data_IF_105893359883
#
_entry.id   IF_105893359883
#
_cell.length_a   1.000
_cell.length_b   1.000
_cell.length_c   1.000
_cell.angle_alpha   90.00
_cell.angle_beta   90.00
_cell.angle_gamma   90.00
#
_symmetry.space_group_name_H-M   'P 1'
#
loop_
_entity.id
_entity.type
_entity.pdbx_description
1 polymer ?
#
# COMPACT_ATOMS: atom_id res chain seq x y z
N UNK A 1 65.99 10.22 11.65
CA UNK A 1 64.88 11.07 11.31
C UNK A 1 64.37 9.53 11.00
N UNK A 2 62.92 9.74 12.64
CA UNK A 2 62.73 8.20 12.58
C UNK A 2 60.86 9.01 11.25
N UNK A 3 60.46 8.10 10.13
CA UNK A 3 59.25 8.48 9.56
C UNK A 3 58.54 7.41 10.71
N UNK A 4 57.41 8.56 10.79
CA UNK A 4 55.92 8.35 11.74
C UNK A 4 54.84 8.07 9.65
N UNK A 5 55.03 6.92 9.50
CA UNK A 5 53.40 6.08 8.80
C UNK A 5 52.36 7.40 9.34
N UNK A 6 51.77 8.45 8.27
CA UNK A 6 50.30 8.88 8.63
C UNK A 6 49.36 7.87 7.79
N UNK A 7 48.47 7.18 8.54
CA UNK A 7 47.38 6.65 8.32
C UNK A 7 46.33 7.35 8.09
N UNK A 8 46.15 7.90 6.63
CA UNK A 8 44.54 8.38 6.33
C UNK A 8 43.48 7.88 6.73
N UNK A 9 42.83 8.02 7.78
CA UNK A 9 41.52 7.36 7.90
C UNK A 9 40.77 8.38 7.09
N UNK A 10 40.01 7.52 5.67
CA UNK A 10 38.85 8.13 4.93
C UNK A 10 38.02 7.69 5.84
N UNK A 11 36.91 8.52 6.41
CA UNK A 11 35.67 8.82 6.84
C UNK A 11 35.22 8.49 6.12
N UNK A 12 34.41 7.21 5.42
CA UNK A 12 33.04 7.30 4.45
C UNK A 12 32.04 7.88 5.10
N UNK A 13 30.99 8.98 5.11
CA UNK A 13 30.37 8.98 5.77
C UNK A 13 29.38 8.23 5.71
N UNK A 14 28.88 7.38 6.78
CA UNK A 14 28.09 6.52 6.85
C UNK A 14 25.97 7.28 6.46
N UNK A 15 26.14 7.59 5.36
CA UNK A 15 24.71 8.18 5.25
C UNK A 15 23.42 7.60 5.82
N UNK A 16 23.09 7.24 7.42
CA UNK A 16 21.86 7.08 8.06
C UNK A 16 20.41 7.86 7.21
N UNK A 17 20.08 7.00 6.12
CA UNK A 17 18.69 7.46 5.72
C UNK A 17 17.52 7.28 6.89
N UNK A 18 17.31 8.46 7.61
CA UNK A 18 16.77 8.60 7.84
C UNK A 18 15.46 8.23 7.51
N UNK A 19 14.04 7.91 8.05
CA UNK A 19 12.29 7.61 7.49
C UNK A 19 12.10 9.17 7.46
N UNK A 20 11.68 9.59 5.87
CA UNK A 20 11.05 10.75 5.53
C UNK A 20 9.60 11.22 5.13
N UNK A 21 8.88 11.82 5.67
CA UNK A 21 7.90 12.16 5.32
C UNK A 21 7.86 13.69 4.39
N UNK A 22 7.93 14.11 3.34
CA UNK A 22 8.56 14.90 2.52
C UNK A 22 6.84 15.43 1.87
N UNK A 23 7.12 16.90 2.03
CA UNK A 23 5.82 17.72 1.30
C UNK A 23 6.81 18.34 0.04
N UNK A 24 5.78 17.80 -1.34
CA UNK A 24 6.60 17.76 -2.38
C UNK A 24 5.79 18.69 -3.14
N UNK A 25 5.88 19.30 -4.38
CA UNK A 25 5.34 19.67 -5.50
C UNK A 25 5.53 19.55 -6.86
N UNK A 26 4.55 19.32 -8.00
CA UNK A 26 5.08 19.77 -9.35
C UNK A 26 4.47 20.79 -10.44
N UNK A 27 4.85 20.94 -11.00
CA UNK A 27 3.77 21.63 -12.05
C UNK A 27 3.37 20.45 -13.24
N UNK A 28 1.97 20.87 -13.01
CA UNK A 28 0.95 20.22 -14.44
C UNK A 28 0.25 20.99 -14.64
N UNK A 29 0.16 21.06 -16.41
CA UNK A 29 -0.76 22.15 -16.86
C UNK A 29 -0.61 23.40 -16.34
N UNK A 30 0.16 24.39 -15.89
CA UNK A 30 0.17 25.46 -15.54
C UNK A 30 -0.22 25.08 -14.14
N UNK A 31 -1.09 23.81 -13.46
CA UNK A 31 -1.28 24.34 -12.09
C UNK A 31 -0.01 23.57 -11.08
N UNK A 32 -0.07 24.19 -9.84
CA UNK A 32 0.85 23.71 -8.67
C UNK A 32 0.13 22.25 -8.24
N UNK A 33 0.77 21.51 -8.40
CA UNK A 33 0.21 19.68 -7.56
C UNK A 33 1.32 19.16 -6.45
N UNK A 34 0.23 19.73 -5.40
CA UNK A 34 1.02 19.18 -4.04
C UNK A 34 0.97 17.62 -4.07
N UNK A 35 1.76 16.89 -2.77
CA UNK A 35 1.61 15.45 -2.49
C UNK A 35 2.84 15.77 -1.14
N UNK A 36 2.52 13.90 -0.32
CA UNK A 36 3.48 14.02 0.49
C UNK A 36 3.34 12.42 0.16
N UNK A 37 5.10 12.62 0.33
CA UNK A 37 5.87 11.45 -0.04
C UNK A 37 5.99 10.72 1.19
N UNK A 38 6.11 9.54 1.66
CA UNK A 38 7.18 8.87 2.71
C UNK A 38 7.67 7.80 1.95
N UNK A 39 8.83 7.99 2.60
CA UNK A 39 10.38 7.14 1.99
C UNK A 39 10.63 6.34 3.54
N UNK A 40 10.41 5.31 3.72
CA UNK A 40 10.68 4.04 4.40
C UNK A 40 12.48 4.01 4.76
N UNK A 41 12.98 4.27 6.11
CA UNK A 41 14.82 4.28 6.46
C UNK A 41 15.16 3.21 6.14
N UNK A 42 14.78 1.82 5.60
CA UNK A 42 14.89 0.69 4.99
C UNK A 42 15.18 1.07 3.47
N UNK A 43 14.55 1.69 2.74
CA UNK A 43 14.92 2.51 1.51
C UNK A 43 16.62 2.47 1.18
N UNK A 44 16.95 1.72 0.17
CA UNK A 44 18.54 2.32 -0.11
C UNK A 44 19.11 2.89 -1.48
N UNK A 45 19.53 4.21 -1.43
CA UNK A 45 19.79 5.05 -2.51
C UNK A 45 20.11 3.63 -3.86
N UNK A 46 19.55 3.72 -4.51
CA UNK A 46 20.54 3.02 -6.45
C UNK A 46 19.49 1.73 -6.09
N UNK A 47 18.78 1.24 -5.41
CA UNK A 47 18.62 0.38 -5.30
C UNK A 47 16.59 0.36 -5.71
N UNK A 48 16.49 -0.32 -7.04
CA UNK A 48 14.49 -0.38 -6.99
C UNK A 48 13.68 -0.39 -6.12
N UNK A 49 12.56 0.04 -6.04
CA UNK A 49 11.86 -0.39 -4.97
C UNK A 49 10.61 0.05 -5.68
N UNK A 50 9.48 -0.85 -4.86
CA UNK A 50 8.22 -0.04 -5.70
C UNK A 50 7.31 1.17 -5.13
N UNK A 51 6.52 1.64 -5.84
CA UNK A 51 5.85 2.53 -5.48
C UNK A 51 4.34 2.66 -5.19
N UNK A 52 3.69 3.30 -4.45
CA UNK A 52 2.25 3.45 -4.36
C UNK A 52 2.10 4.58 -4.28
N UNK A 53 1.06 4.56 -4.77
CA UNK A 53 0.28 5.76 -5.34
C UNK A 53 -1.30 5.81 -4.37
N UNK A 54 -1.48 6.56 -3.25
CA UNK A 54 -2.67 6.31 -2.29
C UNK A 54 -3.43 7.44 -2.28
N UNK A 55 -4.54 7.66 -3.29
CA UNK A 55 -5.48 8.79 -3.56
C UNK A 55 -6.59 8.98 -2.37
N UNK A 56 -6.67 10.39 -2.13
CA UNK A 56 -8.05 10.67 -1.14
C UNK A 56 -9.53 10.51 -1.60
N UNK A 57 -10.23 10.56 -0.78
CA UNK A 57 -11.25 10.90 -1.16
C UNK A 57 -12.08 12.06 -1.46
N UNK A 58 -13.08 12.80 -2.05
CA UNK A 58 -13.89 13.93 -2.42
C UNK A 58 -13.64 14.33 -0.83
N UNK A 59 -13.48 15.74 -0.82
CA UNK A 59 -13.38 17.13 0.09
C UNK A 59 -12.28 16.49 0.88
N UNK A 60 -11.40 15.39 0.57
CA UNK A 60 -10.47 15.22 1.98
C UNK A 60 -8.76 15.96 1.38
N UNK A 61 -7.45 15.34 1.68
CA UNK A 61 -6.30 15.94 1.41
C UNK A 61 -5.50 14.55 1.57
N UNK A 62 -4.17 14.93 1.21
CA UNK A 62 -2.98 13.92 0.99
C UNK A 62 -2.51 13.39 3.10
N UNK A 63 -2.60 14.13 3.83
CA UNK A 63 -2.49 14.28 4.45
C UNK A 63 -3.60 13.60 5.81
N UNK A 64 -4.47 13.66 5.49
CA UNK A 64 -5.40 12.61 5.88
C UNK A 64 -5.41 11.34 5.41
N UNK A 65 -5.48 11.59 3.99
CA UNK A 65 -5.43 9.96 3.51
C UNK A 65 -4.04 8.94 3.96
N UNK A 66 -3.12 9.82 4.61
CA UNK A 66 -2.04 9.18 4.50
C UNK A 66 -2.25 8.58 6.16
N UNK A 67 -3.22 9.04 6.57
CA UNK A 67 -3.69 8.58 8.22
C UNK A 67 -4.85 7.39 7.93
N UNK A 68 -5.71 7.87 7.42
CA UNK A 68 -6.94 7.05 7.31
C UNK A 68 -6.69 5.58 6.36
N UNK A 69 -5.78 5.55 5.80
CA UNK A 69 -5.36 4.38 5.32
C UNK A 69 -3.82 4.32 4.84
N UNK A 70 -2.95 4.29 6.79
CA UNK A 70 -1.90 3.88 6.65
C UNK A 70 -1.47 2.92 6.32
N UNK A 71 -0.32 3.15 5.18
CA UNK A 71 0.63 2.56 4.87
C UNK A 71 2.03 2.38 5.36
N UNK A 72 2.47 3.59 6.29
CA UNK A 72 4.05 3.74 6.59
C UNK A 72 4.62 2.58 7.53
N UNK A 73 3.64 1.76 8.45
CA UNK A 73 4.34 1.01 8.93
C UNK A 73 4.33 -0.50 8.16
N UNK A 74 3.59 -0.45 7.25
CA UNK A 74 3.51 -1.40 5.99
C UNK A 74 5.03 -1.28 5.03
N UNK A 75 5.32 -0.55 5.08
CA UNK A 75 6.23 0.44 3.86
C UNK A 75 7.67 0.13 4.88
N UNK A 76 7.90 0.79 5.82
CA UNK A 76 8.83 0.23 6.99
C UNK A 76 9.46 -1.00 6.89
N UNK A 77 8.64 -2.15 7.41
CA UNK A 77 8.79 -3.35 6.92
C UNK A 77 9.20 -3.93 5.80
N UNK A 78 8.41 -3.50 4.40
CA UNK A 78 8.31 -4.26 2.98
C UNK A 78 9.25 -3.00 1.89
N UNK A 79 9.96 -1.85 2.39
CA UNK A 79 10.61 -1.07 2.04
C UNK A 79 10.09 -0.74 0.24
N UNK A 80 8.62 -0.31 0.19
CA UNK A 80 8.29 0.29 -0.67
C UNK A 80 7.74 2.14 -0.50
N UNK A 81 7.91 2.81 -1.47
CA UNK A 81 8.00 3.97 -1.52
C UNK A 81 6.39 4.44 -1.85
N UNK A 82 5.81 5.36 -0.65
CA UNK A 82 4.63 5.32 -0.85
C UNK A 82 4.22 7.10 -0.78
N UNK A 83 3.41 7.37 -2.17
CA UNK A 83 2.95 9.14 -2.09
C UNK A 83 1.31 9.20 -2.15
N UNK A 84 1.48 9.96 -1.32
CA UNK A 84 -0.38 10.91 -1.09
C UNK A 84 -0.30 12.36 -2.07
N UNK A 85 -0.76 11.75 -3.43
CA UNK A 85 -1.27 13.08 -3.77
C UNK A 85 -2.16 14.57 -4.09
N UNK A 86 -2.33 15.52 -3.75
CA UNK A 86 -3.53 16.00 -3.74
C UNK A 86 -4.44 16.23 -4.95
N UNK A 87 -5.46 15.87 -4.85
CA UNK A 87 -6.68 16.52 -6.06
C UNK A 87 -6.60 17.86 -5.95
N UNK A 88 -7.24 18.35 -7.09
CA UNK A 88 -7.46 19.85 -7.71
C UNK A 88 -8.98 20.60 -6.62
N UNK A 89 -8.85 21.53 -6.73
CA UNK A 89 -10.05 21.70 -6.44
C UNK A 89 -11.29 22.43 -7.03
N UNK A 90 -12.68 21.55 -7.06
CA UNK A 90 -13.53 22.08 -7.66
C UNK A 90 -14.62 23.22 -7.65
N UNK A 91 -15.27 23.52 -8.87
CA UNK A 91 -16.19 24.67 -8.49
C UNK A 91 -16.65 25.27 -7.00
N UNK A 92 -16.72 23.89 -6.33
CA UNK A 92 -17.38 24.05 -5.04
C UNK A 92 -16.49 24.28 -3.82
N UNK A 93 -15.38 24.45 -4.45
CA UNK A 93 -14.40 24.36 -3.43
C UNK A 93 -13.46 23.03 -2.69
N UNK A 94 -13.72 22.26 -3.25
CA UNK A 94 -14.04 20.98 -2.83
C UNK A 94 -12.74 20.27 -3.60
N UNK A 95 -11.50 19.66 -2.90
CA UNK A 95 -10.89 18.81 -3.28
C UNK A 95 -11.06 17.60 -3.97
N UNK A 96 -10.90 17.22 -5.12
CA UNK A 96 -11.38 16.05 -6.23
C UNK A 96 -10.29 15.32 -7.19
N UNK A 97 -10.62 14.44 -7.59
CA UNK A 97 -10.17 13.81 -9.10
C UNK A 97 -11.06 13.81 -10.09
N UNK A 98 -10.60 14.34 -11.16
CA UNK A 98 -11.27 13.93 -12.21
C UNK A 98 -11.62 12.74 -12.97
N UNK A 99 -12.43 11.70 -12.48
CA UNK A 99 -12.70 10.86 -12.95
C UNK A 99 -13.26 10.38 -13.73
N UNK A 100 -14.16 11.19 -14.73
CA UNK A 100 -14.55 10.98 -16.22
C UNK A 100 -16.18 11.33 -15.88
N UNK A 101 -16.49 12.01 -14.90
CA UNK A 101 -17.91 12.77 -14.58
C UNK A 101 -17.59 14.10 -14.16
N UNK A 102 -18.65 14.43 -13.83
CA UNK A 102 -18.97 15.67 -13.91
C UNK A 102 -18.75 16.90 -14.67
N UNK A 103 -18.44 18.00 -14.48
CA UNK A 103 -17.72 19.15 -15.16
C UNK A 103 -16.09 19.37 -15.30
N UNK A 104 -15.70 18.40 -14.51
CA UNK A 104 -14.29 18.98 -14.59
C UNK A 104 -13.47 18.53 -15.86
N UNK A 105 -12.37 19.25 -16.40
CA UNK A 105 -11.21 18.80 -17.08
C UNK A 105 -9.85 18.65 -16.66
N UNK A 106 -9.61 19.10 -15.72
CA UNK A 106 -8.20 18.47 -14.86
C UNK A 106 -7.59 17.25 -15.60
N UNK A 107 -6.43 17.34 -16.17
CA UNK A 107 -5.96 15.91 -16.18
C UNK A 107 -5.25 15.22 -15.24
N UNK A 108 -5.79 14.70 -14.78
CA UNK A 108 -5.38 13.95 -13.40
C UNK A 108 -4.98 12.24 -13.63
N UNK A 109 -4.79 12.13 -14.86
CA UNK A 109 -4.03 11.20 -15.56
C UNK A 109 -2.65 11.68 -15.92
N UNK A 110 -2.45 12.50 -16.79
CA UNK A 110 -1.30 13.13 -17.06
C UNK A 110 -0.42 13.97 -15.73
N UNK A 111 -1.09 14.15 -14.79
CA UNK A 111 -0.75 14.82 -13.56
C UNK A 111 0.39 13.33 -12.62
N UNK A 112 -0.36 12.23 -13.10
CA UNK A 112 -0.47 10.88 -11.95
C UNK A 112 1.19 10.56 -12.64
N UNK A 113 1.07 10.71 -13.85
CA UNK A 113 2.02 10.21 -15.11
C UNK A 113 3.71 11.07 -14.47
N UNK A 114 3.55 12.82 -14.83
CA UNK A 114 4.63 13.42 -14.55
C UNK A 114 5.06 13.61 -12.97
N UNK A 115 4.08 12.71 -12.37
CA UNK A 115 4.49 12.81 -10.68
C UNK A 115 5.34 11.26 -10.55
N UNK A 116 5.42 9.97 -11.08
CA UNK A 116 5.54 9.12 -11.55
C UNK A 116 7.10 9.68 -11.50
N UNK A 117 7.07 10.54 -13.10
CA UNK A 117 8.25 10.32 -13.45
C UNK A 117 8.98 11.44 -12.69
N UNK A 118 8.76 11.92 -11.96
CA UNK A 118 9.34 13.40 -11.17
C UNK A 118 10.14 12.71 -9.85
N UNK A 119 9.32 12.06 -9.77
CA UNK A 119 9.57 10.85 -8.10
C UNK A 119 11.13 9.90 -8.64
N UNK A 120 10.59 9.19 -9.82
CA UNK A 120 11.92 8.50 -10.61
C UNK A 120 13.08 8.85 -10.99
N UNK A 121 13.00 10.79 -11.31
CA UNK A 121 14.44 11.06 -11.32
C UNK A 121 15.13 11.37 -9.97
N UNK A 122 14.10 11.30 -8.91
CA UNK A 122 14.79 11.91 -7.41
C UNK A 122 14.89 10.20 -6.47
N UNK A 123 14.50 9.16 -6.84
CA UNK A 123 14.16 8.13 -6.40
C UNK A 123 14.51 6.44 -7.06
N UNK A 124 15.48 5.39 -6.68
CA UNK A 124 15.41 4.33 -7.76
C UNK A 124 14.27 3.28 -7.45
N UNK A 125 13.10 3.76 -8.54
CA UNK A 125 11.62 2.73 -8.21
C UNK A 125 11.95 1.93 -9.45
N UNK A 126 11.29 1.27 -8.89
CA UNK A 126 11.06 -0.53 -9.65
C UNK A 126 9.62 0.16 -10.82
N UNK A 127 9.90 0.86 -12.29
CA UNK A 127 9.56 1.03 -13.34
C UNK A 127 8.07 0.01 -13.67
N UNK A 128 8.18 -1.33 -12.94
CA UNK A 128 6.98 -2.63 -12.96
C UNK A 128 6.53 -2.84 -11.99
N UNK A 129 6.85 -1.80 -11.04
CA UNK A 129 6.18 -2.26 -9.30
C UNK A 129 5.64 -0.69 -9.09
N UNK A 130 4.95 0.17 -9.91
CA UNK A 130 3.65 1.30 -9.27
C UNK A 130 2.43 0.48 -9.65
N UNK A 131 2.08 1.01 -8.48
CA UNK A 131 0.56 0.81 -7.69
C UNK A 131 -0.48 1.29 -7.63
N UNK A 132 -1.90 1.63 -8.06
CA UNK A 132 -2.35 2.46 -7.33
C UNK A 132 -3.56 1.98 -6.36
N UNK A 133 -3.89 2.94 -4.87
CA UNK A 133 -5.18 2.65 -4.21
C UNK A 133 -5.75 3.79 -4.24
N UNK A 134 -6.95 3.91 -3.79
CA UNK A 134 -7.22 5.03 -3.19
C UNK A 134 -8.62 4.76 -2.83
N UNK A 135 -9.42 5.85 -1.32
CA UNK A 135 -10.79 5.71 -1.02
C UNK A 135 -11.83 6.37 -1.40
N UNK A 136 -13.10 6.19 -1.97
CA UNK A 136 -13.83 7.17 -2.37
C UNK A 136 -13.74 7.20 -4.00
N UNK A 137 -13.58 8.27 -4.25
CA UNK A 137 -13.09 9.53 -5.20
C UNK A 137 -12.04 8.80 -5.69
N UNK A 138 -10.65 8.86 -5.04
CA UNK A 138 -9.42 8.71 -4.95
C UNK A 138 -9.35 6.56 -5.34
N UNK A 139 -10.38 5.52 -5.18
CA UNK A 139 -11.08 4.32 -5.18
C UNK A 139 -11.11 4.19 -7.04
N UNK A 140 -11.85 5.75 -7.12
CA UNK A 140 -12.42 5.55 -8.72
C UNK A 140 -10.80 6.23 -9.62
N UNK A 141 -10.13 6.76 -8.45
CA UNK A 141 -8.98 7.23 -9.93
C UNK A 141 -8.25 5.72 -10.12
N UNK A 142 -8.10 4.98 -8.74
CA UNK A 142 -7.13 4.19 -9.05
C UNK A 142 -7.81 2.89 -10.51
N UNK A 143 -9.20 3.03 -10.44
CA UNK A 143 -9.77 2.37 -12.13
C UNK A 143 -9.52 3.21 -13.06
N UNK A 144 -9.50 4.43 -13.05
CA UNK A 144 -8.97 5.23 -13.86
C UNK A 144 -7.81 5.12 -14.81
N UNK A 145 -6.98 5.08 -13.41
CA UNK A 145 -5.11 5.06 -13.44
C UNK A 145 -5.31 3.20 -14.45
N UNK A 146 -6.07 3.01 -14.11
CA UNK A 146 -6.03 0.99 -14.81
C UNK A 146 -6.17 1.19 -15.90
N UNK A 147 -7.20 2.04 -16.67
CA UNK A 147 -8.07 2.57 -17.99
C UNK A 147 -6.48 3.22 -18.53
N UNK A 148 -6.60 4.34 -18.24
CA UNK A 148 -5.90 5.13 -18.85
C UNK A 148 -4.36 5.68 -18.99
N UNK A 149 -3.85 4.31 -17.80
CA UNK A 149 -2.18 4.97 -17.09
C UNK A 149 -1.67 3.15 -17.29
N UNK A 150 -1.86 2.30 -17.76
CA UNK A 150 -1.85 0.95 -17.71
C UNK A 150 -0.76 0.66 -18.28
N UNK A 151 0.31 0.86 -19.09
CA UNK A 151 1.44 1.02 -19.31
C UNK A 151 2.24 1.51 -18.71
N UNK A 152 2.34 1.82 -16.93
CA UNK A 152 2.41 2.04 -16.09
C UNK A 152 2.14 1.34 -14.53
N UNK A 153 0.91 1.23 -14.53
CA UNK A 153 0.22 0.43 -13.61
C UNK A 153 0.39 -1.03 -13.42
N UNK A 154 1.17 -1.39 -12.16
CA UNK A 154 1.01 -2.82 -12.40
C UNK A 154 0.14 -3.77 -11.48
N UNK A 155 -0.75 -2.74 -10.99
CA UNK A 155 -1.82 -3.20 -9.96
C UNK A 155 -2.74 -2.45 -9.49
N UNK A 156 -4.36 -2.60 -8.89
CA UNK A 156 -5.15 -1.72 -8.69
C UNK A 156 -5.53 -2.07 -7.38
N UNK A 157 -6.25 -1.47 -6.35
CA UNK A 157 -6.83 -1.72 -5.23
C UNK A 157 -7.73 -0.37 -5.12
N UNK A 158 -9.38 -0.42 -4.69
CA UNK A 158 -10.28 0.70 -4.74
C UNK A 158 -10.83 0.49 -2.98
N UNK A 159 -10.74 0.80 -2.30
CA UNK A 159 -11.77 1.22 -1.09
C UNK A 159 -12.98 2.05 -1.43
N UNK A 160 -13.95 1.85 -1.29
CA UNK A 160 -15.61 2.29 -1.29
C UNK A 160 -15.25 3.00 -2.36
N UNK A 161 -14.79 2.68 -3.39
CA UNK A 161 -14.54 3.12 -4.78
C UNK A 161 -15.11 2.68 -6.00
N UNK A 162 -15.95 2.69 -7.46
CA UNK A 162 -16.20 1.78 -8.08
C UNK A 162 -15.63 2.43 -9.33
N UNK A 163 -16.59 1.69 -10.48
CA UNK A 163 -16.09 2.57 -12.01
C UNK A 163 -16.91 3.15 -12.62
N UNK A 164 -16.75 4.43 -13.07
CA UNK A 164 -17.97 5.10 -13.80
C UNK A 164 -18.80 4.07 -15.04
N UNK A 165 -20.01 4.02 -15.02
CA UNK A 165 -20.77 3.16 -16.08
C UNK A 165 -20.06 2.99 -17.53
N UNK A 166 -19.67 4.35 -18.16
CA UNK A 166 -19.02 4.04 -19.21
C UNK A 166 -17.60 3.57 -19.03
N UNK A 167 -16.84 3.62 -18.08
CA UNK A 167 -15.85 2.48 -18.06
C UNK A 167 -15.69 1.16 -18.39
N UNK A 168 -16.76 0.92 -17.95
CA UNK A 168 -16.98 -0.46 -18.13
C UNK A 168 -16.89 -1.16 -19.78
N UNK A 169 -17.41 0.37 -20.82
CA UNK A 169 -17.02 -0.37 -22.17
C UNK A 169 -16.27 0.33 -22.75
N UNK A 170 -15.38 1.27 -22.44
CA UNK A 170 -14.04 1.74 -22.85
C UNK A 170 -12.91 1.38 -22.18
N UNK A 171 -12.67 1.24 -21.17
CA UNK A 171 -11.46 0.30 -20.22
C UNK A 171 -10.74 -0.30 -21.68
N UNK A 172 -9.82 -0.27 -21.77
CA UNK A 172 -8.95 -1.28 -22.54
C UNK A 172 -7.71 -1.24 -21.89
N UNK A 173 -7.35 -1.56 -20.94
CA UNK A 173 -5.60 -1.57 -20.58
C UNK A 173 -4.54 -2.42 -21.13
N UNK A 174 -3.41 -2.48 -21.56
CA UNK A 174 -2.37 -3.12 -22.03
C UNK A 174 -2.10 -4.26 -21.46
N UNK A 175 -2.00 -4.60 -20.26
CA UNK A 175 -2.26 -6.07 -20.53
C UNK A 175 -3.30 -6.75 -18.45
N UNK A 176 -2.84 -7.77 -18.52
CA UNK A 176 -3.88 -8.16 -17.63
C UNK A 176 -3.44 -7.27 -16.50
N UNK A 177 -4.35 -6.92 -15.56
CA UNK A 177 -4.48 -5.86 -14.27
C UNK A 177 -4.72 -6.65 -13.31
N UNK A 178 -3.98 -7.23 -12.04
CA UNK A 178 -4.48 -7.88 -10.83
C UNK A 178 -5.35 -6.45 -10.42
N UNK A 179 -6.58 -6.60 -9.53
CA UNK A 179 -7.51 -5.71 -9.13
C UNK A 179 -7.70 -6.57 -7.36
N UNK A 180 -7.73 -5.55 -6.98
CA UNK A 180 -8.56 -5.71 -5.41
C UNK A 180 -10.02 -4.91 -5.37
N UNK A 181 -11.30 -5.01 -4.79
CA UNK A 181 -11.93 -4.11 -4.52
C UNK A 181 -12.75 -4.58 -2.87
N UNK A 182 -12.98 -3.69 -2.25
CA UNK A 182 -13.20 -3.43 -1.33
C UNK A 182 -14.43 -2.62 -0.89
N UNK A 183 -15.50 -3.15 -0.49
CA UNK A 183 -16.34 -2.18 -0.07
C UNK A 183 -17.87 -2.85 0.64
N UNK A 184 -18.40 -1.65 1.15
CA UNK A 184 -19.19 -2.06 2.14
C UNK A 184 -20.86 -2.05 1.11
N UNK A 185 -21.95 -3.17 1.54
CA UNK A 185 -22.71 -3.49 1.02
C UNK A 185 -23.82 -2.07 1.51
N UNK A 186 -23.67 -1.43 2.49
CA UNK A 186 -24.33 -0.65 3.24
C UNK A 186 -23.72 0.85 2.94
N UNK A 187 -22.99 0.84 2.21
CA UNK A 187 -22.31 2.46 1.91
C UNK A 187 -23.07 3.01 1.65
N UNK A 188 -23.41 4.49 2.06
CA UNK A 188 -24.55 5.49 1.60
C UNK A 188 -24.09 6.66 0.83
N UNK A 189 -22.93 6.34 0.11
CA UNK A 189 -22.38 7.52 -0.62
C UNK A 189 -21.94 7.13 -2.13
N UNK A 190 -21.05 5.64 -2.19
CA UNK A 190 -20.72 5.04 -3.23
C UNK A 190 -21.42 3.66 -3.27
N UNK A 191 -23.47 3.25 -3.01
CA UNK A 191 -24.26 2.64 -3.31
C UNK A 191 -23.42 1.34 -3.71
N UNK A 192 -23.55 -0.07 -2.91
CA UNK A 192 -22.73 -1.28 -3.62
C UNK A 192 -23.68 -1.34 -5.12
N UNK A 193 -24.85 -1.39 -5.11
CA UNK A 193 -25.80 -1.54 -5.89
C UNK A 193 -25.29 -0.82 -7.01
N UNK A 194 -24.83 0.28 -7.03
CA UNK A 194 -24.30 1.50 -8.32
C UNK A 194 -25.60 2.40 -8.27
N UNK A 195 -25.42 3.22 -9.55
CA UNK A 195 -26.41 3.89 -9.96
C UNK A 195 -26.33 4.23 -11.63
N UNK A 196 -26.76 5.54 -11.96
CA UNK A 196 -26.87 5.93 -13.29
C UNK A 196 -25.35 6.21 -13.60
N UNK A 197 -24.72 7.12 -12.66
CA UNK A 197 -23.11 7.40 -12.96
C UNK A 197 -21.71 6.16 -12.26
N UNK A 198 -22.24 5.59 -11.53
CA UNK A 198 -21.40 4.63 -11.13
C UNK A 198 -22.20 3.53 -11.35
N UNK A 199 -20.82 1.96 -11.85
CA UNK A 199 -21.46 0.73 -11.86
C UNK A 199 -21.33 0.27 -10.43
N UNK A 200 -22.14 -0.71 -10.45
CA UNK A 200 -22.92 -1.85 -9.25
C UNK A 200 -21.14 -2.47 -9.70
N UNK A 201 -20.31 -3.06 -8.22
CA UNK A 201 -19.28 -3.52 -7.96
C UNK A 201 -19.43 -4.73 -8.04
N UNK A 202 -20.46 -5.80 -8.52
CA UNK A 202 -20.72 -7.00 -8.71
C UNK A 202 -20.40 -6.91 -9.86
N UNK A 203 -20.72 -5.23 -11.22
CA UNK A 203 -20.55 -5.32 -12.50
C UNK A 203 -19.09 -5.01 -12.92
N UNK A 204 -18.48 -4.18 -11.92
CA UNK A 204 -17.10 -3.82 -11.73
C UNK A 204 -16.24 -5.22 -11.78
N UNK A 205 -16.38 -6.52 -11.10
CA UNK A 205 -15.64 -7.22 -10.56
C UNK A 205 -15.80 -8.11 -11.83
N UNK A 206 -17.03 -8.09 -12.44
CA UNK A 206 -17.44 -9.04 -13.58
C UNK A 206 -16.64 -8.91 -14.59
N UNK A 207 -16.55 -7.65 -14.96
CA UNK A 207 -15.63 -6.70 -15.86
C UNK A 207 -14.30 -7.12 -15.71
N UNK A 208 -13.63 -6.65 -14.29
CA UNK A 208 -12.26 -6.94 -14.26
C UNK A 208 -12.03 -8.76 -14.18
N UNK A 209 -12.69 -9.86 -14.00
CA UNK A 209 -12.78 -11.35 -14.22
C UNK A 209 -13.10 -11.30 -15.40
N UNK A 210 -13.80 -11.06 -16.49
CA UNK A 210 -13.40 -11.47 -17.58
C UNK A 210 -12.14 -10.99 -18.57
N UNK A 211 -11.80 -9.42 -18.65
CA UNK A 211 -10.76 -8.84 -19.28
C UNK A 211 -9.32 -9.59 -18.39
N UNK A 212 -9.54 -9.92 -17.10
CA UNK A 212 -8.26 -10.70 -16.90
C UNK A 212 -8.52 -12.68 -17.47
N UNK A 213 -9.17 -12.93 -17.60
CA UNK A 213 -9.75 -14.28 -18.12
C UNK A 213 -9.66 -15.51 -16.98
N UNK A 214 -10.03 -14.93 -15.69
CA UNK A 214 -9.65 -15.27 -14.64
C UNK A 214 -10.56 -16.71 -14.20
N UNK A 215 -10.84 -17.53 -13.18
CA UNK A 215 -11.54 -18.58 -13.42
C UNK A 215 -12.78 -18.30 -12.43
N UNK A 216 -14.05 -18.80 -12.66
CA UNK A 216 -14.71 -18.58 -11.85
C UNK A 216 -15.57 -20.20 -11.83
N UNK A 217 -16.57 -20.34 -10.50
CA UNK A 217 -16.75 -19.68 -9.39
C UNK A 217 -15.21 -18.96 -9.07
N UNK A 218 -15.65 -17.89 -8.02
CA UNK A 218 -14.31 -17.47 -7.06
C UNK A 218 -14.48 -18.40 -6.13
N UNK A 219 -13.52 -18.64 -5.21
CA UNK A 219 -13.26 -18.93 -4.38
C UNK A 219 -13.90 -18.36 -2.85
N UNK A 220 -14.52 -18.24 -2.12
CA UNK A 220 -15.34 -17.49 -0.95
C UNK A 220 -14.51 -18.07 0.54
N UNK A 221 -14.10 -17.03 1.41
CA UNK A 221 -14.16 -17.22 2.60
C UNK A 221 -14.07 -16.34 3.43
N UNK A 222 -15.38 -16.40 4.34
CA UNK A 222 -15.39 -15.46 5.22
C UNK A 222 -14.46 -15.01 6.40
N UNK A 223 -14.18 -13.93 6.60
CA UNK A 223 -13.29 -13.14 8.05
C UNK A 223 -13.60 -13.77 8.81
N UNK A 224 -12.70 -14.26 9.68
CA UNK A 224 -13.48 -14.06 11.43
C UNK A 224 -13.84 -12.85 11.99
N UNK A 225 -14.98 -12.88 12.23
CA UNK A 225 -15.74 -11.59 13.09
C UNK A 225 -14.83 -11.78 14.50
N UNK A 226 -13.78 -11.03 15.23
CA UNK A 226 -13.43 -11.35 15.95
C UNK A 226 -13.18 -9.63 16.79
N UNK A 227 -14.27 -8.80 16.07
CA UNK A 227 -14.28 -7.22 16.34
C UNK A 227 -15.89 -7.00 16.38
N UNK A 228 -16.81 -7.65 17.17
CA UNK A 228 -18.43 -7.94 17.08
C UNK A 228 -19.12 -6.83 17.11
N UNK A 229 -18.52 -6.03 18.00
CA UNK A 229 -18.81 -4.56 18.58
C UNK A 229 -19.38 -3.26 16.86
N UNK A 230 -18.50 -3.60 15.84
CA UNK A 230 -18.50 -2.61 14.50
C UNK A 230 -19.74 -2.87 13.76
N UNK A 231 -20.70 -3.94 13.90
CA UNK A 231 -21.67 -4.01 13.39
C UNK A 231 -21.71 -4.20 12.11
N UNK A 232 -20.89 -4.96 11.86
CA UNK A 232 -19.95 -5.66 9.80
C UNK A 232 -19.18 -6.93 10.01
N UNK A 233 -20.18 -7.25 9.03
CA UNK A 233 -18.34 -8.96 8.79
C UNK A 233 -18.17 -8.75 7.16
N UNK A 234 -16.98 -9.19 7.58
CA UNK A 234 -16.25 -9.52 5.67
C UNK A 234 -16.68 -11.15 4.85
N UNK A 235 -16.52 -10.81 4.08
CA UNK A 235 -16.24 -11.78 3.14
C UNK A 235 -15.37 -11.61 2.01
N UNK A 236 -14.29 -12.59 1.63
CA UNK A 236 -13.47 -12.80 0.83
C UNK A 236 -13.66 -13.22 -0.37
N UNK A 237 -13.78 -13.19 -1.59
CA UNK A 237 -13.98 -13.71 -3.21
C UNK A 237 -12.45 -13.35 -3.90
N UNK A 238 -12.23 -14.35 -4.53
CA UNK A 238 -10.91 -14.69 -4.81
C UNK A 238 -10.96 -15.16 -6.22
N UNK A 239 -10.90 -14.61 -7.52
CA UNK A 239 -11.08 -15.31 -8.52
C UNK A 239 -9.68 -15.59 -9.35
N UNK A 240 -9.33 -16.33 -9.09
CA UNK A 240 -7.91 -16.65 -9.51
C UNK A 240 -7.48 -16.99 -11.04
N UNK A 241 -6.45 -17.37 -11.13
CA UNK A 241 -5.78 -18.49 -12.27
C UNK A 241 -5.69 -17.43 -13.89
N UNK A 242 -6.17 -16.13 -13.55
CA UNK A 242 -6.22 -15.22 -14.53
C UNK A 242 -4.82 -15.22 -15.55
N UNK A 243 -4.60 -14.58 -16.72
CA UNK A 243 -3.75 -14.23 -17.96
C UNK A 243 -2.32 -13.95 -16.98
N UNK A 244 -1.26 -13.99 -17.32
CA UNK A 244 -0.21 -13.86 -16.39
C UNK A 244 -0.19 -14.28 -14.57
N UNK A 245 -1.41 -14.99 -14.48
CA UNK A 245 -1.30 -15.51 -12.50
C UNK A 245 -2.13 -14.68 -12.24
N UNK A 246 -2.63 -13.39 -12.70
CA UNK A 246 -2.82 -12.14 -12.26
C UNK A 246 -4.62 -12.44 -11.62
N UNK A 247 -4.76 -12.03 -10.59
CA UNK A 247 -6.17 -12.45 -9.80
C UNK A 247 -7.01 -11.03 -9.79
N UNK A 248 -8.42 -11.18 -8.96
CA UNK A 248 -9.39 -10.70 -9.15
C UNK A 248 -9.78 -10.50 -7.65
N UNK A 249 -9.62 -9.94 -6.89
CA UNK A 249 -10.13 -9.97 -5.12
C UNK A 249 -11.04 -9.23 -4.78
N UNK A 250 -12.11 -9.41 -4.16
CA UNK A 250 -13.33 -8.90 -3.64
C UNK A 250 -12.91 -9.19 -2.11
N UNK A 251 -13.36 -7.71 -1.32
CA UNK A 251 -13.22 -7.84 0.29
C UNK A 251 -15.30 -6.85 -0.24
N UNK A 252 -16.25 -8.19 0.73
CA UNK A 252 -17.25 -7.66 0.43
C UNK A 252 -18.15 -7.17 2.08
N UNK A 253 -17.74 -6.14 2.57
CA UNK A 253 -17.85 -6.17 4.26
C UNK A 253 -19.80 -6.10 4.32
N UNK A 254 -20.26 -6.90 4.69
CA UNK A 254 -21.68 -7.11 4.93
C UNK A 254 -21.98 -6.28 6.30
N UNK A 255 -23.05 -5.56 5.45
CA UNK A 255 -23.01 -4.26 6.74
C UNK A 255 -22.27 -3.04 6.74
N UNK A 256 -21.29 -3.11 6.19
CA UNK A 256 -20.12 -1.86 6.08
C UNK A 256 -20.83 -1.10 5.34
N UNK A 257 -20.31 0.45 6.29
CA UNK A 257 -20.49 1.53 5.46
C UNK A 257 -19.31 2.26 4.59
N UNK A 258 -19.61 3.23 4.25
CA UNK A 258 -18.22 4.04 3.52
C UNK A 258 -17.36 4.52 4.40
N UNK A 259 -16.58 3.01 4.65
CA UNK A 259 -14.92 3.52 5.48
C UNK A 259 -13.89 3.11 5.15
N UNK A 260 -12.79 3.07 5.78
CA UNK A 260 -11.61 2.25 5.06
C UNK A 260 -11.35 1.03 6.25
N UNK A 261 -11.47 -0.43 6.04
CA UNK A 261 -11.23 -1.67 7.03
C UNK A 261 -10.29 -1.24 7.68
N UNK A 262 -10.04 -1.96 9.00
CA UNK A 262 -9.06 -1.36 10.02
C UNK A 262 -8.76 -0.12 10.43
N UNK A 263 -9.28 1.03 9.84
CA UNK A 263 -9.00 2.36 10.86
C UNK A 263 -8.93 2.86 11.69
N UNK A 264 -8.49 3.61 12.42
CA UNK A 264 -8.23 4.33 13.54
C UNK A 264 -9.49 5.24 13.62
N UNK A 265 -9.72 5.82 12.58
CA UNK A 265 -10.87 7.05 12.55
C UNK A 265 -11.93 6.06 12.15
N UNK A 266 -12.49 4.92 12.13
CA UNK A 266 -13.92 4.68 12.19
C UNK A 266 -14.51 4.86 13.19
N UNK A 267 -16.12 4.24 12.49
CA UNK A 267 -17.45 4.42 13.54
C UNK A 267 -18.01 3.07 13.12
N UNK A 268 -19.39 2.77 13.67
CA UNK A 268 -20.14 1.63 13.64
C UNK A 268 -20.35 1.65 12.21
N UNK A 269 -20.08 0.05 11.51
CA UNK A 269 -20.38 -0.59 9.95
C UNK A 269 -18.61 0.29 9.63
N UNK A 270 -17.21 0.37 10.40
CA UNK A 270 -16.03 0.36 9.87
C UNK A 270 -15.18 -1.02 10.20
N UNK A 271 -15.40 -1.90 9.49
CA UNK A 271 -14.84 -3.38 9.58
C UNK A 271 -13.69 -3.43 10.37
N UNK A 272 -13.71 -3.62 11.17
CA UNK A 272 -12.23 -4.33 12.32
C UNK A 272 -11.51 -5.37 12.63
N UNK A 273 -12.16 -6.16 11.55
CA UNK A 273 -11.70 -7.68 11.15
C UNK A 273 -10.49 -7.90 10.63
N UNK A 274 -10.53 -7.00 9.63
CA UNK A 274 -9.35 -6.80 8.89
C UNK A 274 -8.80 -5.51 8.52
N UNK A 275 -7.59 -5.23 7.87
CA UNK A 275 -6.70 -4.27 8.02
C UNK A 275 -6.25 -4.00 6.14
N UNK A 276 -7.20 -2.81 5.36
CA UNK A 276 -7.52 -3.04 4.42
C UNK A 276 -5.90 -2.40 3.88
N UNK A 277 -5.25 -1.63 4.41
CA UNK A 277 -4.00 -1.75 3.47
C UNK A 277 -2.88 -2.68 3.81
N UNK A 278 -3.07 -3.58 4.74
CA UNK A 278 -2.27 -4.84 5.13
C UNK A 278 -2.65 -5.70 3.66
N UNK A 279 -3.73 -5.98 3.89
CA UNK A 279 -4.46 -7.04 2.07
C UNK A 279 -3.97 -6.10 1.62
N UNK A 280 -3.92 -4.73 0.97
CA UNK A 280 -3.51 -4.63 -0.62
C UNK A 280 -2.27 -4.54 -0.40
N UNK A 281 -1.27 -4.44 0.39
CA UNK A 281 0.11 -4.60 0.22
C UNK A 281 0.95 -6.11 0.11
N UNK A 282 -0.58 -6.98 1.11
CA UNK A 282 -0.47 -8.21 0.72
C UNK A 282 -0.29 -8.77 -0.67
N UNK A 283 -1.21 -8.10 -1.67
CA UNK A 283 -2.21 -8.49 -3.08
C UNK A 283 -1.16 -7.59 -3.89
N UNK A 284 -0.51 -6.39 -3.75
CA UNK A 284 0.63 -5.28 -4.42
C UNK A 284 1.97 -6.02 -4.61
N UNK A 285 2.07 -6.57 -3.32
CA UNK A 285 3.58 -7.36 -3.31
C UNK A 285 3.85 -8.55 -4.51
N UNK A 286 2.85 -9.33 -4.99
CA UNK A 286 2.71 -10.19 -5.66
C UNK A 286 2.89 -10.38 -7.38
N UNK A 287 2.67 -8.98 -7.66
CA UNK A 287 2.88 -8.32 -9.40
C UNK A 287 3.81 -7.67 -9.83
N UNK A 288 3.96 -7.48 -10.82
CA UNK A 288 4.56 -6.86 -11.44
C UNK A 288 4.18 -6.18 -12.68
N UNK A 289 4.42 -5.57 -13.53
CA UNK A 289 3.38 -5.15 -14.95
C UNK A 289 3.23 -5.83 -16.21
N UNK A 290 3.88 -7.46 -15.76
CA UNK A 290 3.95 -8.77 -16.16
C UNK A 290 3.05 -9.48 -16.24
N UNK A 291 2.57 -9.38 -14.41
CA UNK A 291 1.58 -10.60 -13.77
C UNK A 291 2.12 -10.38 -12.88
N UNK A 292 2.01 -12.61 -12.76
CA UNK A 292 2.59 -12.63 -10.96
C UNK A 292 3.54 -12.69 -11.08
N UNK A 293 4.59 -12.45 -9.98
CA UNK A 293 5.82 -12.55 -10.04
C UNK A 293 6.37 -13.70 -9.88
N UNK A 294 7.15 -14.36 -10.81
CA UNK A 294 7.50 -16.37 -10.58
C UNK A 294 9.00 -15.89 -9.77
N UNK A 295 9.20 -15.78 -8.46
CA UNK A 295 10.45 -16.33 -7.66
C UNK A 295 10.77 -17.58 -7.94
N UNK A 296 12.04 -17.37 -8.50
CA UNK A 296 12.82 -18.54 -9.06
C UNK A 296 13.78 -18.89 -7.79
N UNK A 297 14.01 -18.56 -6.72
CA UNK A 297 14.95 -18.60 -5.63
C UNK A 297 14.27 -19.01 -5.10
N UNK A 298 14.50 -20.32 -3.71
CA UNK A 298 13.82 -20.83 -3.01
C UNK A 298 13.59 -19.90 -1.69
N UNK A 299 14.03 -19.15 -1.33
CA UNK A 299 13.73 -18.43 0.13
C UNK A 299 12.40 -17.16 0.08
N UNK A 300 11.90 -16.47 -1.03
CA UNK A 300 11.09 -15.84 -1.20
C UNK A 300 9.63 -16.56 -1.09
N UNK A 301 9.47 -17.11 0.17
CA UNK A 301 8.01 -17.81 0.26
C UNK A 301 7.31 -16.14 0.71
N UNK A 302 6.46 -15.98 -0.20
CA UNK A 302 5.21 -15.24 -0.15
C UNK A 302 4.27 -15.73 0.81
N UNK A 303 5.01 -15.13 2.12
CA UNK A 303 4.46 -15.05 3.56
C UNK A 303 2.70 -14.75 2.96
N UNK A 304 1.55 -15.26 3.42
CA UNK A 304 0.91 -14.51 3.56
C UNK A 304 0.46 -13.73 4.60
N UNK A 305 0.84 -14.18 6.03
CA UNK A 305 1.13 -13.51 6.92
C UNK A 305 1.79 -12.14 6.81
N UNK A 306 1.55 -11.17 6.60
CA UNK A 306 2.60 -9.31 6.75
C UNK A 306 2.49 -9.52 8.14
N UNK A 307 3.58 -9.59 9.06
CA UNK A 307 4.38 -9.43 10.36
C UNK A 307 4.93 -7.69 10.20
N UNK A 308 4.46 -6.76 11.19
CA UNK A 308 4.55 -5.30 11.05
C UNK A 308 5.68 -5.18 12.12
N UNK A 309 6.83 -4.48 11.53
CA UNK A 309 7.61 -4.05 12.67
C UNK A 309 8.34 -2.72 12.83
N UNK A 310 8.01 -1.68 13.32
CA UNK A 310 8.06 -0.52 13.46
C UNK A 310 7.71 0.24 14.81
N UNK A 311 8.37 1.30 14.91
CA UNK A 311 8.67 2.34 13.39
C UNK A 311 10.09 1.97 13.18
N UNK A 312 10.28 2.19 12.10
CA UNK A 312 11.68 1.62 11.62
C UNK A 312 12.86 2.64 10.73
N UNK A 313 12.75 4.02 10.85
CA UNK A 313 13.96 3.50 12.24
C UNK A 313 13.34 3.63 13.57
N UNK A 314 14.10 3.31 14.42
CA UNK A 314 13.92 3.37 16.13
C UNK A 314 14.53 4.11 17.15
N UNK A 315 14.06 4.98 17.78
CA UNK A 315 14.71 5.67 19.01
C UNK A 315 14.74 4.47 19.95
N UNK A 316 13.88 4.65 20.85
CA UNK A 316 13.42 3.92 22.01
C UNK A 316 12.53 2.18 21.82
N UNK A 317 11.32 2.36 21.61
CA UNK A 317 11.08 0.97 21.44
C UNK A 317 10.19 0.66 19.90
N UNK A 318 10.75 -0.51 19.58
CA UNK A 318 10.35 -1.25 18.46
C UNK A 318 8.98 -2.01 18.75
N UNK A 319 7.61 -1.92 17.68
CA UNK A 319 6.19 -2.69 18.28
C UNK A 319 6.70 -4.21 17.07
N UNK A 320 6.38 -4.79 17.42
CA UNK A 320 6.23 -5.84 16.70
C UNK A 320 4.72 -6.69 16.74
N UNK A 321 4.46 -6.53 15.27
CA UNK A 321 2.76 -7.06 15.13
C UNK A 321 2.84 -8.25 14.32
N UNK A 322 2.37 -9.70 14.80
CA UNK A 322 2.56 -10.69 14.01
C UNK A 322 0.77 -10.94 13.56
N UNK A 323 0.88 -11.30 12.47
CA UNK A 323 -0.49 -12.06 12.29
C UNK A 323 -1.23 -13.42 12.27
N UNK A 324 -0.23 -13.96 13.92
CA UNK A 324 -0.72 -15.31 13.95
C UNK A 324 -0.32 -15.36 15.50
N UNK A 325 -1.55 -15.89 16.66
CA UNK A 325 -1.38 -16.08 17.72
C UNK A 325 -0.30 -17.29 17.80
N UNK A 326 1.25 -17.65 17.61
CA UNK A 326 1.46 -18.35 18.22
C UNK A 326 3.09 -17.76 19.00
N UNK A 327 3.54 -18.70 20.16
CA UNK A 327 5.03 -18.39 21.54
C UNK A 327 5.88 -18.47 20.06
N UNK A 328 6.79 -16.76 20.16
CA UNK A 328 7.27 -16.94 18.74
C UNK A 328 8.93 -16.20 19.90
N UNK A 329 9.15 -16.53 19.05
CA UNK A 329 11.01 -16.31 19.98
C UNK A 329 11.68 -15.25 18.83
N UNK A 330 11.83 -14.23 19.42
CA UNK A 330 12.86 -13.68 19.01
C UNK A 330 14.28 -13.31 19.27
N UNK A 331 15.16 -12.38 18.35
CA UNK A 331 16.69 -12.43 18.39
C UNK A 331 17.17 -11.13 17.83
N UNK A 332 17.30 -10.54 18.53
CA UNK A 332 18.19 -8.92 17.88
C UNK A 332 19.56 -9.09 18.03
N UNK A 333 20.26 -9.61 16.81
CA UNK A 333 21.28 -9.32 16.59
C UNK A 333 22.32 -8.52 15.68
N UNK A 334 23.44 -7.70 15.69
CA UNK A 334 24.24 -7.07 15.59
C UNK A 334 24.39 -7.48 13.62
N UNK A 335 25.31 -6.75 12.70
CA UNK A 335 25.50 -7.30 11.34
C UNK A 335 26.21 -8.43 11.06
N UNK A 336 27.26 -8.31 12.65
CA UNK A 336 28.20 -9.87 12.69
C UNK A 336 27.55 -10.50 13.19
N UNK A 337 26.27 -10.87 13.62
CA UNK A 337 25.67 -11.78 14.19
C UNK A 337 26.04 -11.75 15.76
N UNK A 338 26.24 -11.19 16.28
CA UNK A 338 26.53 -11.08 17.67
C UNK A 338 24.94 -10.48 18.52
N UNK A 339 24.49 -11.66 19.19
CA UNK A 339 23.40 -11.13 19.74
C UNK A 339 23.02 -10.38 20.82
N UNK A 340 22.39 -9.37 20.45
CA UNK A 340 22.48 -8.26 21.65
C UNK A 340 20.81 -8.38 22.63
N UNK A 341 19.83 -8.40 22.22
CA UNK A 341 18.46 -9.20 23.01
C UNK A 341 17.97 -10.30 22.55
N UNK A 342 17.43 -11.40 22.90
CA UNK A 342 16.31 -12.00 22.51
C UNK A 342 15.57 -12.29 23.83
N UNK A 343 14.51 -13.11 23.24
CA UNK A 343 13.62 -13.64 24.02
C UNK A 343 12.54 -14.33 23.73
N UNK A 344 11.07 -14.78 24.54
CA UNK A 344 9.77 -15.41 23.86
C UNK A 344 8.44 -14.39 23.75
N UNK A 345 8.10 -14.02 22.67
CA UNK A 345 6.67 -13.41 23.28
C UNK A 345 5.43 -14.73 22.95
N UNK A 346 4.68 -14.16 23.76
CA UNK A 346 3.19 -15.25 23.69
C UNK A 346 1.94 -14.09 23.04
N UNK A 347 2.65 -12.67 23.01
CA UNK A 347 1.91 -12.08 22.20
C UNK A 347 1.69 -11.61 20.90
N UNK A 348 0.98 -11.27 19.82
CA UNK A 348 0.49 -11.07 18.88
C UNK A 348 1.29 -9.18 18.99
N UNK A 349 0.69 -9.10 19.46
CA UNK A 349 1.50 -7.69 19.76
C UNK A 349 2.60 -7.61 20.94
N UNK A 350 3.76 -6.71 20.32
CA UNK A 350 4.30 -6.81 21.59
C UNK A 350 5.88 -5.58 21.32
N UNK A 351 5.92 -5.32 22.23
CA UNK A 351 6.92 -3.93 22.47
C UNK A 351 8.58 -4.79 22.80
N UNK A 352 9.64 -4.17 22.22
CA UNK A 352 11.04 -3.97 22.50
C UNK A 352 11.93 -2.83 22.88
N UNK A 353 12.35 -2.97 24.18
CA UNK A 353 12.96 -1.88 24.83
C UNK A 353 14.17 -2.11 24.11
N UNK A 354 14.66 -0.94 23.27
CA UNK A 354 15.70 -0.69 22.38
C UNK A 354 17.09 0.42 22.49
N UNK A 355 16.19 1.23 23.92
CA UNK A 355 16.76 2.46 24.16
C UNK A 355 18.19 2.48 24.55
N UNK A 356 18.69 1.50 24.88
CA UNK A 356 19.82 1.40 25.18
C UNK A 356 21.01 0.51 24.31
N UNK A 357 20.24 0.58 23.30
CA UNK A 357 21.69 -0.03 22.20
C UNK A 357 21.45 1.17 21.72
N UNK A 358 23.49 1.19 20.68
CA UNK A 358 23.94 2.13 20.58
C UNK A 358 23.67 2.09 18.70
N UNK A 359 23.73 3.36 18.09
CA UNK A 359 23.09 4.01 17.05
C UNK A 359 23.83 2.70 15.96
N UNK A 360 22.62 2.38 14.85
CA UNK A 360 23.76 1.18 13.60
C UNK A 360 22.32 -0.08 13.67
N UNK A 361 22.92 -0.38 12.79
CA UNK A 361 21.98 -2.12 11.99
C UNK A 361 21.65 -2.87 12.53
N UNK A 362 20.55 -3.28 12.92
CA UNK A 362 20.38 -4.58 13.71
C UNK A 362 19.79 -5.35 12.57
N UNK A 363 20.09 -6.93 13.18
CA UNK A 363 19.05 -7.97 12.52
C UNK A 363 17.86 -8.60 13.06
N UNK A 364 16.56 -8.12 13.53
CA UNK A 364 15.62 -8.55 13.99
C UNK A 364 15.32 -10.01 13.31
N UNK A 365 15.38 -10.94 14.21
CA UNK A 365 14.87 -12.33 13.52
C UNK A 365 13.65 -12.57 14.56
N UNK A 366 12.31 -12.82 13.66
CA UNK A 366 11.42 -13.11 14.60
C UNK A 366 10.79 -14.78 13.70
N UNK A 367 10.72 -15.88 14.46
CA UNK A 367 10.57 -16.74 14.07
C UNK A 367 11.52 -17.62 13.21
N UNK A 368 10.61 -17.41 12.12
CA UNK A 368 11.86 -17.94 10.31
C UNK A 368 12.11 -16.65 10.00
N UNK A 369 11.40 -15.56 10.06
CA UNK A 369 11.86 -14.27 9.54
C UNK A 369 12.72 -12.97 10.28
N UNK A 370 13.19 -12.61 8.80
CA UNK A 370 14.63 -11.45 9.30
C UNK A 370 13.67 -10.38 8.85
N UNK A 371 14.08 -9.28 10.27
CA UNK A 371 13.85 -7.53 10.01
C UNK A 371 15.06 -6.95 10.07
N UNK A 372 14.94 -6.10 8.95
CA UNK A 372 16.06 -4.83 8.74
C UNK A 372 15.72 -3.97 10.02
N UNK A 373 16.78 -3.94 11.05
CA UNK A 373 16.25 -2.47 12.14
C UNK A 373 17.37 -1.71 11.95
N UNK A 374 16.62 -0.04 11.73
CA UNK A 374 17.67 0.69 12.01
C UNK A 374 17.78 1.81 13.50
N UNK A 375 18.76 1.54 14.02
CA UNK A 375 18.62 2.50 15.47
C UNK A 375 19.30 3.80 15.29
N UNK A 376 18.25 4.81 15.63
CA UNK A 376 19.14 6.19 15.82
C UNK A 376 19.84 6.35 17.08
#
# INVERSE_FOLDING_TARGET
MKHIPFYLLLCIPLFSTAQQTINGSILHDGLQRDYILYVPASYVPGTPAPLVLNFHGYTSNAFEQMFYGDFRPIADTAGFLIVHPNGTVDQLGNTHWNVGWGTSNVDDIGFTSDLIDSLSAQYAIDQNRIYSTGMSNGGFMSYFLACGLSDRIAAIASVTGSMNVNQLTTCDPQHPMPVMEIHGTSDPTVAYTGNIIFAPIPSVLAYWVAFNACHTPPDQNSIPDINTGDGCTAEHYLYANGTNGVEVEHYKIINGVHAWPGSAFGGVGTNQDMNASKEIWRFFSKYDIHGLIQTTSTNEHVDPHLDLVYPNPVNTTITIKLDYDKPTHYMLSTLFGQVVMSGNSYSTTYDLDVAGLSPGMYVLHVGEKNFKIIKQ
#
